data_IF_786969572237
#
_entry.id   IF_786969572237
#
_cell.length_a   1.000
_cell.length_b   1.000
_cell.length_c   1.000
_cell.angle_alpha   90.00
_cell.angle_beta   90.00
_cell.angle_gamma   90.00
#
_symmetry.space_group_name_H-M   'P 1'
#
loop_
_entity.id
_entity.type
_entity.pdbx_description
1 polymer ?
#
# COMPACT_ATOMS: atom_id res chain seq x y z
N UNK A 1 -22.68 -16.21 1.41
CA UNK A 1 -22.45 -14.86 1.00
C UNK A 1 -21.58 -14.28 1.11
N UNK A 2 -21.61 -12.86 0.23
CA UNK A 2 -20.75 -12.95 -0.29
C UNK A 2 -20.30 -11.13 -0.01
N UNK A 3 -19.38 -10.65 0.18
CA UNK A 3 -19.41 -8.46 1.06
C UNK A 3 -18.83 -8.58 -0.65
N UNK A 4 -19.33 -7.21 -0.61
CA UNK A 4 -19.37 -6.51 -2.18
C UNK A 4 -18.39 -5.56 -1.82
N UNK A 5 -17.74 -4.51 -2.70
CA UNK A 5 -17.32 -3.25 -2.37
C UNK A 5 -18.47 -2.42 -2.51
N UNK A 6 -18.40 -0.99 -2.06
CA UNK A 6 -19.07 -0.10 -2.33
C UNK A 6 -19.60 0.11 -3.79
N UNK A 7 -20.73 0.56 -3.98
CA UNK A 7 -21.05 0.34 -6.05
C UNK A 7 -19.97 1.54 -6.75
N UNK A 8 -19.77 2.64 -6.16
CA UNK A 8 -18.58 2.94 -6.69
C UNK A 8 -16.89 3.02 -6.57
N UNK A 9 -16.49 1.83 -5.99
CA UNK A 9 -15.35 1.23 -6.17
C UNK A 9 -15.29 -0.62 -6.80
N UNK A 10 -16.72 -0.99 -6.91
CA UNK A 10 -16.74 -2.32 -7.59
C UNK A 10 -17.30 -2.40 -9.21
N UNK A 11 -18.08 -1.12 -10.04
CA UNK A 11 -18.52 -0.92 -11.11
C UNK A 11 -17.05 -0.42 -11.85
N UNK A 12 -16.04 0.12 -11.60
CA UNK A 12 -15.13 0.90 -12.10
C UNK A 12 -13.88 0.13 -13.02
N UNK A 13 -13.33 0.02 -13.58
CA UNK A 13 -11.55 -0.18 -13.72
C UNK A 13 -10.53 0.61 -13.62
N UNK A 14 -10.88 1.89 -12.65
CA UNK A 14 -10.09 2.81 -12.42
C UNK A 14 -8.66 2.21 -11.80
N UNK A 15 -9.15 1.33 -10.21
CA UNK A 15 -8.45 0.63 -9.43
C UNK A 15 -9.05 -0.63 -9.56
N UNK A 16 -7.46 -1.28 -9.53
CA UNK A 16 -7.55 -2.82 -9.19
C UNK A 16 -6.82 -3.38 -8.09
N UNK A 17 -8.04 -4.10 -7.61
CA UNK A 17 -7.43 -4.50 -6.13
C UNK A 17 -6.53 -5.99 -6.82
N UNK A 18 -5.32 -5.65 -6.00
CA UNK A 18 -4.08 -6.81 -6.17
C UNK A 18 -3.13 -7.49 -4.69
N UNK A 19 -3.38 -6.80 -3.52
CA UNK A 19 -3.25 -7.46 -2.35
C UNK A 19 -4.17 -7.30 -1.29
N UNK A 20 -3.75 -8.71 -0.19
CA UNK A 20 -4.42 -8.56 0.60
C UNK A 20 -3.50 -9.15 1.83
N UNK A 21 -3.61 -8.29 2.83
CA UNK A 21 -2.89 -8.82 4.62
C UNK A 21 -4.08 -8.69 5.53
N UNK A 22 -3.48 -8.75 6.44
CA UNK A 22 -4.64 -9.17 7.82
C UNK A 22 -3.95 -8.66 8.96
N UNK A 23 -4.89 -8.51 10.38
CA UNK A 23 -4.30 -8.64 11.47
C UNK A 23 -3.66 -9.88 12.40
N UNK A 24 -4.06 -11.02 11.71
CA UNK A 24 -3.37 -12.83 11.70
C UNK A 24 -1.97 -12.47 11.02
N UNK A 25 -1.40 -11.79 9.87
CA UNK A 25 -0.02 -11.64 9.49
C UNK A 25 0.51 -11.01 10.63
N UNK A 26 0.11 -9.63 11.22
CA UNK A 26 0.56 -9.03 12.03
C UNK A 26 1.01 -10.01 13.09
N UNK A 27 0.06 -10.29 13.70
CA UNK A 27 0.51 -11.28 14.99
C UNK A 27 -0.29 -12.40 15.17
N UNK A 28 -0.13 -13.75 16.01
CA UNK A 28 -0.08 -14.86 16.01
C UNK A 28 -1.45 -15.00 16.71
N UNK A 29 -1.69 -13.98 17.08
CA UNK A 29 -3.55 -13.64 18.30
C UNK A 29 -4.59 -13.72 17.14
N UNK A 30 -3.97 -13.20 16.06
CA UNK A 30 -5.35 -12.72 14.82
C UNK A 30 -5.95 -11.43 14.69
N UNK A 31 -4.78 -10.72 15.71
CA UNK A 31 -5.90 -9.05 16.26
C UNK A 31 -4.78 -8.26 16.23
N UNK A 32 -5.50 -6.95 15.90
CA UNK A 32 -4.52 -5.82 15.94
C UNK A 32 -5.38 -4.92 17.00
N UNK A 33 -4.58 -5.01 18.39
CA UNK A 33 -5.04 -4.75 19.71
C UNK A 33 -6.27 -5.24 19.96
N UNK A 34 -7.37 -4.94 19.89
CA UNK A 34 -8.70 -6.04 19.80
C UNK A 34 -9.46 -6.58 18.70
N UNK A 35 -8.97 -5.95 17.29
CA UNK A 35 -9.75 -5.57 16.60
C UNK A 35 -9.56 -6.85 15.32
N UNK A 36 -10.11 -7.31 14.41
CA UNK A 36 -9.92 -8.29 13.22
C UNK A 36 -10.17 -7.17 12.52
N UNK A 37 -8.34 -7.14 11.56
CA UNK A 37 -8.42 -5.97 10.10
C UNK A 37 -8.61 -7.01 9.16
N UNK A 38 -8.77 -6.21 8.29
CA UNK A 38 -8.35 -6.82 6.66
C UNK A 38 -7.97 -5.75 5.74
N UNK A 39 -6.93 -6.00 5.32
CA UNK A 39 -6.05 -4.38 4.11
C UNK A 39 -6.43 -5.40 2.55
N UNK A 40 -6.78 -4.33 1.88
CA UNK A 40 -7.04 -4.70 0.50
C UNK A 40 -5.84 -3.67 0.12
N UNK A 41 -5.48 -3.73 -0.91
CA UNK A 41 -4.34 -2.77 -2.11
C UNK A 41 -4.36 -2.93 -2.96
N UNK A 42 -4.52 -1.66 -3.29
CA UNK A 42 -5.31 -1.20 -4.95
C UNK A 42 -4.80 -0.36 -5.80
N UNK A 43 -3.95 -0.46 -6.42
CA UNK A 43 -3.21 0.12 -7.64
C UNK A 43 -4.28 0.85 -8.62
N UNK A 44 -4.09 2.23 -8.75
CA UNK A 44 -4.53 2.25 -9.93
C UNK A 44 -4.20 1.90 -11.82
N UNK A 45 -5.34 1.62 -12.28
CA UNK A 45 -5.12 1.23 -13.43
C UNK A 45 -4.00 2.24 -14.67
N UNK A 46 -3.35 1.50 -14.61
CA UNK A 46 -2.36 2.52 -15.90
C UNK A 46 -2.85 2.16 -17.43
N UNK A 47 -4.07 1.99 -17.90
CA UNK A 47 -5.09 1.62 -18.88
C UNK A 47 -5.78 3.60 -18.93
N UNK A 48 -6.09 3.40 -17.77
CA UNK A 48 -7.13 4.57 -17.49
C UNK A 48 -6.56 5.88 -16.98
N UNK A 49 -5.74 5.81 -16.21
CA UNK A 49 -4.43 6.91 -15.94
C UNK A 49 -3.20 7.01 -15.92
N UNK A 50 -2.10 7.90 -15.90
CA UNK A 50 -0.85 7.70 -15.88
C UNK A 50 -0.16 7.97 -14.38
N UNK A 51 -1.15 8.17 -13.46
CA UNK A 51 -0.56 8.49 -12.19
C UNK A 51 -0.09 7.46 -11.37
N UNK A 52 -0.66 6.43 -11.19
CA UNK A 52 -0.44 4.71 -11.00
C UNK A 52 -0.39 4.71 -9.69
N UNK A 53 -1.18 5.89 -8.25
CA UNK A 53 -1.44 5.50 -7.42
C UNK A 53 -1.56 4.21 -6.57
N UNK A 54 -1.37 3.71 -5.42
CA UNK A 54 -1.42 2.98 -5.07
C UNK A 54 -2.37 3.65 -3.50
N UNK A 55 -3.73 2.88 -3.31
CA UNK A 55 -4.67 3.09 -2.07
C UNK A 55 -5.07 1.86 -1.23
N UNK A 56 -5.47 2.06 0.20
CA UNK A 56 -5.45 0.52 1.00
C UNK A 56 -6.90 0.68 1.67
N UNK A 57 -7.49 -0.33 1.66
CA UNK A 57 -8.75 -0.32 2.69
C UNK A 57 -8.72 -0.89 3.60
N UNK A 58 -8.78 -0.09 4.48
CA UNK A 58 -8.73 -0.53 5.63
C UNK A 58 -10.38 -1.16 6.34
N UNK A 59 -10.39 -2.71 6.46
CA UNK A 59 -11.85 -3.23 6.63
C UNK A 59 -11.68 -3.61 8.22
N UNK A 60 -12.92 -2.89 8.86
CA UNK A 60 -13.44 -3.33 10.00
C UNK A 60 -13.91 -4.81 9.58
N UNK A 61 -13.25 -5.81 10.24
CA UNK A 61 -13.72 -7.28 10.19
C UNK A 61 -13.97 -7.79 11.33
N UNK A 62 -14.45 -7.29 12.49
CA UNK A 62 -14.67 -7.84 13.40
C UNK A 62 -16.13 -8.42 13.38
N UNK A 63 -17.32 -8.16 12.61
CA UNK A 63 -18.33 -8.23 12.00
C UNK A 63 -18.41 -9.06 10.44
N UNK A 64 -18.19 -9.91 10.38
CA UNK A 64 -17.80 -10.93 8.75
C UNK A 64 -18.86 -10.39 8.07
N UNK A 65 -20.61 -10.26 8.82
CA UNK A 65 -21.92 -9.75 7.82
C UNK A 65 -21.83 -8.48 8.18
N UNK A 66 -20.75 -7.18 8.60
CA UNK A 66 -21.23 -6.27 7.99
C UNK A 66 -19.96 -5.52 8.22
N UNK A 67 -19.03 -5.74 7.12
CA UNK A 67 -17.43 -5.59 7.00
C UNK A 67 -18.19 -4.04 6.32
N UNK A 68 -17.52 -2.95 7.11
CA UNK A 68 -17.37 -1.17 7.06
C UNK A 68 -15.44 -1.45 6.34
N UNK A 69 -15.49 -0.26 5.74
CA UNK A 69 -13.65 0.40 5.51
C UNK A 69 -13.74 1.86 5.29
N UNK A 70 -12.69 2.15 5.38
CA UNK A 70 -11.96 3.26 5.00
C UNK A 70 -11.15 3.20 3.89
N UNK A 71 -10.85 4.11 3.26
CA UNK A 71 -9.59 4.35 2.62
C UNK A 71 -8.94 5.40 2.95
N UNK A 72 -7.38 4.51 3.21
CA UNK A 72 -6.17 5.45 3.49
C UNK A 72 -4.88 5.24 2.40
N UNK A 73 -4.65 6.36 1.92
CA UNK A 73 -3.45 6.88 1.08
C UNK A 73 -2.44 6.40 1.58
N UNK A 74 -1.56 5.48 1.13
CA UNK A 74 -0.02 5.73 1.57
C UNK A 74 0.79 7.06 0.75
N UNK A 75 1.88 7.54 1.62
CA UNK A 75 2.10 8.75 0.99
C UNK A 75 3.42 8.56 1.36
N UNK A 76 4.70 8.77 0.46
CA UNK A 76 6.48 9.43 0.64
C UNK A 76 6.57 10.93 0.79
N UNK A 77 6.75 11.24 2.65
CA UNK A 77 7.24 12.25 3.01
C UNK A 77 8.52 12.81 1.52
N UNK A 78 7.81 14.35 1.53
CA UNK A 78 9.29 14.85 0.76
C UNK A 78 9.61 15.91 1.52
N UNK A 79 10.94 16.77 1.39
CA UNK A 79 11.04 17.98 1.73
C UNK A 79 11.47 18.01 3.49
N UNK A 80 12.01 16.24 3.83
CA UNK A 80 12.47 16.37 5.78
C UNK A 80 10.91 15.83 5.88
N UNK A 81 9.99 15.88 5.37
CA UNK A 81 8.33 15.80 5.71
C UNK A 81 7.34 17.20 5.68
N UNK A 82 8.17 18.34 5.12
CA UNK A 82 7.52 19.36 4.98
C UNK A 82 6.13 19.61 3.51
N UNK A 83 6.26 18.11 3.02
CA UNK A 83 5.59 17.73 2.29
C UNK A 83 5.29 16.23 1.85
N UNK A 84 4.35 15.93 1.12
CA UNK A 84 4.65 13.89 0.46
C UNK A 84 3.68 14.34 -0.90
N UNK A 85 4.36 13.18 -1.63
CA UNK A 85 3.41 12.47 -2.73
C UNK A 85 2.94 11.51 -2.16
N UNK A 86 1.91 11.08 -3.48
CA UNK A 86 0.56 9.20 -3.30
C UNK A 86 2.23 8.78 -3.95
N UNK A 87 2.09 7.20 -2.68
CA UNK A 87 2.89 6.21 -3.45
C UNK A 87 2.45 5.62 -4.59
N UNK A 88 3.22 5.55 -5.83
CA UNK A 88 2.94 4.81 -7.02
C UNK A 88 3.23 3.46 -7.17
N UNK A 89 2.35 2.62 -6.90
CA UNK A 89 2.40 1.01 -6.57
C UNK A 89 1.55 0.24 -7.53
N UNK A 90 1.89 -0.68 -8.22
CA UNK A 90 0.58 -1.52 -8.35
C UNK A 90 -0.02 -2.37 -7.31
N UNK A 91 0.24 -2.31 -6.17
CA UNK A 91 0.20 -3.11 -5.12
C UNK A 91 0.22 -4.83 -5.10
N UNK A 92 0.91 -4.67 -5.82
CA UNK A 92 1.27 -6.81 -5.76
C UNK A 92 1.49 -7.24 -4.60
N UNK A 93 1.96 -6.52 -4.17
CA UNK A 93 2.77 -7.07 -2.61
C UNK A 93 2.54 -5.47 -1.94
N UNK A 94 1.79 -6.14 -0.30
CA UNK A 94 1.36 -5.75 0.60
C UNK A 94 1.45 -7.22 2.21
N UNK A 95 2.39 -6.75 2.73
CA UNK A 95 2.68 -7.78 3.95
C UNK A 95 2.44 -6.77 5.16
N UNK A 96 1.42 -7.33 5.98
CA UNK A 96 0.99 -6.69 7.45
C UNK A 96 2.30 -7.69 8.45
N UNK A 97 3.60 -7.37 9.19
CA UNK A 97 4.25 -7.67 10.19
C UNK A 97 4.45 -7.02 11.27
N UNK A 98 4.09 -7.27 12.46
CA UNK A 98 3.69 -6.95 13.67
C UNK A 98 3.20 -5.28 13.54
N UNK A 99 3.95 -3.96 14.36
CA UNK A 99 3.46 -2.57 13.95
C UNK A 99 3.61 -2.36 12.33
N UNK A 100 3.94 -3.06 11.47
CA UNK A 100 4.61 -2.37 10.06
C UNK A 100 3.90 -3.13 8.60
N UNK A 101 3.29 -2.22 7.76
CA UNK A 101 3.17 -2.41 6.65
C UNK A 101 4.19 -2.78 5.65
N UNK A 102 4.69 -3.44 5.07
CA UNK A 102 5.28 -3.04 3.76
C UNK A 102 4.95 -3.33 2.50
N UNK A 103 5.06 -2.93 1.45
CA UNK A 103 4.31 -2.53 0.54
C UNK A 103 5.69 -2.20 -0.78
N UNK A 104 5.41 -3.12 -1.85
CA UNK A 104 5.94 -3.06 -3.13
C UNK A 104 6.06 -1.84 -3.40
N UNK A 105 7.20 -1.08 -4.25
CA UNK A 105 6.44 0.25 -5.07
C UNK A 105 6.86 0.04 -6.45
N UNK A 106 6.36 1.10 -7.02
CA UNK A 106 6.81 1.19 -8.79
C UNK A 106 8.02 0.88 -9.11
N UNK A 107 8.42 -0.04 -10.25
CA UNK A 107 9.60 -0.28 -10.60
C UNK A 107 10.02 1.73 -11.31
N UNK A 108 9.62 2.47 -11.56
CA UNK A 108 9.69 3.77 -12.20
C UNK A 108 9.74 4.67 -10.86
N UNK A 109 9.82 4.48 -9.45
CA UNK A 109 9.46 5.12 -8.56
C UNK A 109 10.89 6.17 -8.46
N UNK A 110 10.35 7.49 -8.22
CA UNK A 110 11.83 8.09 -8.60
C UNK A 110 12.16 8.43 -7.44
N UNK A 111 12.63 7.72 -6.43
CA UNK A 111 13.55 7.66 -5.32
C UNK A 111 14.23 6.55 -5.74
N UNK A 112 13.93 5.45 -6.63
CA UNK A 112 14.53 4.21 -6.78
C UNK A 112 13.90 3.19 -5.61
N UNK A 113 13.07 3.49 -4.84
CA UNK A 113 13.10 2.26 -3.50
C UNK A 113 12.09 1.20 -4.71
N UNK A 114 11.86 -0.05 -4.25
CA UNK A 114 11.59 -1.03 -4.61
C UNK A 114 10.32 -1.62 -3.54
N UNK A 115 10.96 -1.07 -2.16
CA UNK A 115 9.49 -1.00 -1.10
C UNK A 115 9.34 -0.10 0.58
N UNK A 116 8.45 0.33 -0.07
CA UNK A 116 8.49 1.41 1.60
C UNK A 116 7.76 0.85 2.69
N UNK A 117 7.96 1.09 3.84
CA UNK A 117 7.97 0.33 5.30
C UNK A 117 6.46 1.76 6.13
N UNK A 118 5.91 1.39 5.92
CA UNK A 118 4.54 2.25 6.92
C UNK A 118 4.74 1.29 8.60
N UNK A 119 4.49 2.68 9.05
CA UNK A 119 4.13 2.14 10.51
C UNK A 119 2.55 2.00 11.01
N UNK A 120 1.76 1.21 11.16
CA UNK A 120 0.01 1.24 11.78
C UNK A 120 -0.20 1.67 12.79
N UNK A 121 0.95 2.71 13.76
CA UNK A 121 0.51 3.79 14.59
C UNK A 121 0.49 4.99 13.63
N UNK A 122 0.98 5.32 12.61
CA UNK A 122 1.02 6.29 11.77
C UNK A 122 0.21 6.80 10.47
N UNK A 123 -1.44 6.94 11.16
CA UNK A 123 -2.57 7.09 10.22
C UNK A 123 -2.34 8.53 10.58
N UNK A 124 -2.48 9.47 9.52
CA UNK A 124 -2.50 11.12 9.95
C UNK A 124 -4.38 11.44 9.31
N UNK A 125 -5.06 12.78 9.55
CA UNK A 125 -5.84 12.93 8.89
C UNK A 125 -5.81 13.65 7.80
N UNK A 126 -6.22 13.96 7.04
CA UNK A 126 -6.12 15.17 6.00
C UNK A 126 -7.12 16.31 6.27
N UNK A 127 -6.50 17.62 6.19
CA UNK A 127 -7.33 18.46 6.93
C UNK A 127 -7.99 19.61 5.85
N UNK A 128 -7.64 19.76 4.62
CA UNK A 128 -8.62 20.30 3.27
C UNK A 128 -8.85 18.92 2.29
N UNK A 129 -9.67 19.28 1.63
CA UNK A 129 -10.45 17.78 0.62
C UNK A 129 -9.85 18.65 -0.43
N UNK A 130 -9.77 18.27 -1.34
CA UNK A 130 -9.18 18.16 -2.57
C UNK A 130 -8.31 17.24 -3.60
N UNK A 131 -8.44 18.10 -4.54
CA UNK A 131 -7.62 16.80 -5.28
C UNK A 131 -5.86 16.56 -5.67
N UNK A 132 -5.32 17.55 -4.32
CA UNK A 132 -4.23 17.56 -4.41
C UNK A 132 -3.61 16.75 -3.94
N UNK A 133 -2.65 16.01 -3.66
CA UNK A 133 -1.96 15.14 -2.32
C UNK A 133 -1.00 16.07 -2.40
N UNK A 134 -0.62 16.27 -1.01
CA UNK A 134 0.47 16.80 -0.43
C UNK A 134 -0.23 18.23 0.49
N UNK A 135 0.97 18.90 0.67
CA UNK A 135 0.99 20.07 1.30
C UNK A 135 0.21 21.37 0.39
N UNK A 136 -0.70 21.78 0.83
CA UNK A 136 -1.87 22.96 0.09
C UNK A 136 -1.89 24.13 1.27
N UNK A 137 -2.35 25.06 0.63
CA UNK A 137 -3.04 26.58 1.19
C UNK A 137 -3.79 25.77 2.44
N UNK A 138 -4.00 26.42 3.41
CA UNK A 138 -4.91 25.99 4.77
C UNK A 138 -4.34 24.73 5.18
N UNK A 139 -3.88 23.63 4.47
CA UNK A 139 -3.47 22.35 5.23
C UNK A 139 -2.72 20.91 4.30
N UNK A 140 -3.25 19.81 4.45
CA UNK A 140 -2.68 19.14 3.66
C UNK A 140 -4.14 18.26 3.41
N UNK A 141 -3.65 17.61 1.92
CA UNK A 141 -5.01 17.63 1.00
C UNK A 141 -4.51 15.51 0.93
N UNK A 142 -5.16 14.65 0.53
CA UNK A 142 -5.22 13.51 0.08
C UNK A 142 -5.79 12.97 -1.16
N UNK A 143 -5.91 14.00 -1.87
CA UNK A 143 -6.53 13.81 -3.31
C UNK A 143 -8.50 12.81 -3.02
N UNK A 144 -9.10 13.77 -2.12
CA UNK A 144 -10.41 13.76 -1.61
C UNK A 144 -10.34 12.38 -0.40
N UNK A 145 -9.19 11.49 -0.15
CA UNK A 145 -9.23 11.02 0.82
C UNK A 145 -9.34 11.52 2.13
N UNK A 146 -9.62 10.92 3.26
CA UNK A 146 -9.67 11.43 4.69
C UNK A 146 -7.96 11.10 5.33
N UNK A 147 -7.80 10.30 4.61
CA UNK A 147 -6.66 9.81 5.58
C UNK A 147 -4.99 9.48 4.88
N UNK A 148 -4.13 9.74 5.38
CA UNK A 148 -3.17 9.56 4.66
C UNK A 148 -1.99 8.39 5.63
N UNK A 149 -1.34 7.42 5.14
CA UNK A 149 -0.22 6.97 6.10
C UNK A 149 1.24 7.48 5.17
N UNK A 150 2.29 7.90 6.46
CA UNK A 150 3.44 8.46 5.84
C UNK A 150 4.38 7.00 5.62
N UNK A 151 5.40 6.80 4.52
CA UNK A 151 6.59 6.00 4.70
C UNK A 151 7.27 6.47 5.59
N UNK A 152 7.64 5.04 6.96
CA UNK A 152 8.51 5.69 7.99
C UNK A 152 9.99 4.96 7.40
N UNK A 153 10.05 4.01 6.32
CA UNK A 153 11.04 3.57 5.75
C UNK A 153 11.11 3.33 4.47
N UNK A 154 12.14 2.68 3.85
CA UNK A 154 12.43 2.27 1.93
C UNK A 154 13.60 0.91 1.85
N UNK A 155 13.40 0.22 0.96
CA UNK A 155 13.92 -0.12 0.63
C UNK A 155 14.68 -0.34 -0.66
N UNK A 156 16.06 0.26 -1.51
CA UNK A 156 16.39 0.13 -2.70
C UNK A 156 17.29 -1.15 -2.74
N UNK A 157 17.39 -1.36 -4.26
CA UNK A 157 18.60 -2.26 -4.95
C UNK A 157 19.63 -1.55 -5.02
N UNK A 158 21.02 -2.27 -4.50
CA UNK A 158 21.93 -2.29 -4.82
C UNK A 158 22.11 -1.98 -6.94
N UNK A 159 22.82 -1.19 -7.31
CA UNK A 159 22.85 -1.11 -8.41
C UNK A 159 21.22 -0.62 -9.31
N UNK A 160 20.53 -0.05 -8.37
CA UNK A 160 19.78 0.95 -8.50
C UNK A 160 18.26 0.47 -9.14
N UNK A 161 17.07 0.70 -9.90
CA UNK A 161 16.41 0.36 -10.21
C UNK A 161 15.50 -1.13 -10.95
N UNK A 162 15.39 -1.77 -10.80
CA UNK A 162 15.18 -3.04 -11.94
C UNK A 162 14.14 -2.16 -12.74
N UNK A 163 13.79 -3.25 -13.94
CA UNK A 163 13.18 -2.82 -15.26
C UNK A 163 12.36 -4.35 -15.55
N UNK A 164 11.06 -4.23 -15.86
CA UNK A 164 10.08 -4.94 -16.13
C UNK A 164 10.53 -5.67 -17.39
N UNK A 165 11.17 -5.25 -18.62
CA UNK A 165 11.25 -5.45 -20.12
C UNK A 165 12.80 -6.16 -20.42
N UNK A 166 13.56 -5.97 -19.18
CA UNK A 166 14.63 -6.75 -19.80
C UNK A 166 15.35 -7.30 -17.91
N UNK A 167 15.77 -8.39 -18.27
CA UNK A 167 16.59 -9.06 -17.33
C UNK A 167 18.08 -8.82 -17.42
N UNK A 168 18.31 -8.09 -16.56
CA UNK A 168 19.45 -7.44 -15.60
C UNK A 168 20.03 -7.66 -14.75
N UNK A 169 19.63 -8.67 -13.84
CA UNK A 169 19.67 -9.68 -13.08
C UNK A 169 19.65 -8.43 -11.52
N UNK A 170 18.74 -7.70 -11.48
CA UNK A 170 17.74 -7.15 -10.72
C UNK A 170 16.37 -7.37 -10.82
N UNK A 171 16.14 -7.82 -8.93
CA UNK A 171 14.78 -7.78 -8.84
C UNK A 171 14.04 -7.45 -9.51
N UNK A 172 12.71 -7.54 -10.01
CA UNK A 172 11.33 -6.41 -10.22
C UNK A 172 10.53 -6.92 -9.02
N UNK A 173 9.99 -6.76 -8.24
CA UNK A 173 9.38 -7.23 -7.09
C UNK A 173 7.99 -6.78 -7.32
N UNK A 174 7.46 -8.08 -7.71
CA UNK A 174 5.88 -8.20 -8.39
C UNK A 174 4.76 -8.52 -6.89
N UNK A 175 5.31 -9.90 -6.04
CA UNK A 175 4.67 -9.60 -4.90
C UNK A 175 5.32 -9.99 -3.75
N UNK A 176 4.81 -9.75 -2.03
CA UNK A 176 5.76 -10.52 -1.33
C UNK A 176 4.55 -10.99 -0.34
N UNK A 177 5.32 -11.84 0.75
CA UNK A 177 4.63 -12.82 1.31
C UNK A 177 5.55 -12.89 2.97
N UNK A 178 4.61 -13.55 3.52
CA UNK A 178 5.20 -13.45 4.96
C UNK A 178 5.22 -15.59 5.05
N UNK A 179 6.69 -15.92 6.03
CA UNK A 179 6.69 -17.13 5.97
C UNK A 179 7.03 -17.34 7.38
N UNK A 180 6.09 -17.07 8.26
CA UNK A 180 5.97 -17.95 9.57
C UNK A 180 7.01 -18.85 10.11
N UNK A 181 7.08 -20.08 8.96
CA UNK A 181 7.28 -21.29 8.92
C UNK A 181 9.13 -21.34 9.47
N UNK A 182 9.18 -20.36 9.07
CA UNK A 182 11.26 -20.02 9.35
C UNK A 182 11.14 -19.30 10.51
N UNK A 183 12.74 -19.34 10.86
CA UNK A 183 12.82 -18.30 12.36
C UNK A 183 14.18 -17.89 12.42
N UNK A 184 14.14 -16.20 12.65
CA UNK A 184 12.72 -15.09 13.07
C UNK A 184 11.92 -15.72 11.40
N UNK A 185 11.07 -15.23 11.36
CA UNK A 185 9.84 -15.29 10.40
C UNK A 185 10.62 -14.54 9.32
N UNK A 186 10.33 -14.91 7.63
CA UNK A 186 10.75 -14.10 6.81
C UNK A 186 10.00 -13.67 6.06
N UNK A 187 10.53 -12.90 5.11
CA UNK A 187 9.46 -12.41 3.89
C UNK A 187 10.22 -13.11 2.69
N UNK A 188 8.70 -13.59 1.92
CA UNK A 188 9.30 -14.50 0.58
C UNK A 188 8.72 -13.41 -0.20
N UNK A 189 9.54 -12.78 -1.50
CA UNK A 189 9.49 -11.99 -2.43
C UNK A 189 9.05 -12.67 -3.51
N UNK A 190 8.33 -12.36 -4.64
CA UNK A 190 8.48 -12.65 -6.12
C UNK A 190 8.85 -11.66 -7.07
N UNK A 191 9.36 -12.30 -7.99
CA UNK A 191 9.84 -11.02 -8.99
C UNK A 191 8.73 -11.30 -10.13
N UNK A 192 8.43 -10.14 -11.27
CA UNK A 192 7.66 -10.02 -12.21
C UNK A 192 8.50 -9.15 -13.81
N UNK A 193 8.23 -9.65 -14.34
CA UNK A 193 8.77 -9.19 -15.64
C UNK A 193 7.66 -9.69 -17.23
N UNK A 194 7.69 -8.32 -17.79
CA UNK A 194 6.92 -8.47 -19.00
C UNK A 194 8.06 -9.32 -19.87
N UNK A 195 7.42 -10.12 -20.60
CA UNK A 195 7.46 -10.38 -21.34
C UNK A 195 7.54 -10.17 -22.45
#
# INVERSE_FOLDING_TARGET
SAYCWDTGDAVTQDWLPQSVTSSGDADNDGVWGTNKVILSGWGQNGTTTTDHMGRIAFIDANDPNNLKYRWVLPVIPLNGGTDYRALKSHMGGMVWYQDKLIVTSWEKDSDNNVMYIFDMKRILQATVNSSAVGKVSGGWSADGYQYVMPAVGSYSLAGGACSSTNDDSRPCFGSISLDRSSVPDSLVATEWLSS
#
